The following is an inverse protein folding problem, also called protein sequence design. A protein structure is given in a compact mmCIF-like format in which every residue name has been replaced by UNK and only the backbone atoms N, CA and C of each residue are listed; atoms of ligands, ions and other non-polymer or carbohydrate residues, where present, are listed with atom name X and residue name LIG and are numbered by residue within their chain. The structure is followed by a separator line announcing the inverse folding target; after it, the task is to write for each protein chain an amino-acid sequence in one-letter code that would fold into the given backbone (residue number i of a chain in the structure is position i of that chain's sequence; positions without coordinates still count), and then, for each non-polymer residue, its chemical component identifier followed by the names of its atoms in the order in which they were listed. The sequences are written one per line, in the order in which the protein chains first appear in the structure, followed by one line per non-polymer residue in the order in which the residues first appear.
data_IF_008000924993
#
_entry.id   IF_008000924993
#
_cell.length_a   1.000
_cell.length_b   1.000
_cell.length_c   1.000
_cell.angle_alpha   90.00
_cell.angle_beta   90.00
_cell.angle_gamma   90.00
#
_symmetry.space_group_name_H-M   'P 1'
#
loop_
_entity.id
_entity.type
_entity.pdbx_description
1 polymer ?
#
# COMPACT_ATOMS: atom_id res chain seq x y z
N UNK A 1 -16.85 -93.80 44.61
CA UNK A 1 -15.71 -92.63 45.11
C UNK A 1 -14.94 -92.49 44.16
N UNK A 2 -15.28 -91.60 43.38
CA UNK A 2 -14.45 -91.21 42.12
C UNK A 2 -14.14 -89.68 42.08
N UNK A 3 -12.83 -89.18 42.55
CA UNK A 3 -12.71 -87.60 42.83
C UNK A 3 -12.53 -87.45 40.93
N UNK A 4 -13.70 -86.54 40.83
CA UNK A 4 -13.38 -85.83 39.46
C UNK A 4 -12.65 -84.06 39.85
N UNK A 5 -10.99 -84.50 38.66
CA UNK A 5 -10.47 -83.16 39.13
C UNK A 5 -11.35 -81.94 37.72
N UNK A 6 -10.86 -80.42 38.39
CA UNK A 6 -11.89 -79.40 37.64
C UNK A 6 -10.31 -79.23 36.35
N UNK A 7 -10.90 -79.05 35.07
CA UNK A 7 -10.08 -78.41 33.99
C UNK A 7 -9.83 -76.81 34.20
N UNK A 8 -8.35 -76.52 34.01
CA UNK A 8 -7.83 -75.25 33.87
C UNK A 8 -8.29 -74.30 32.51
N UNK A 9 -9.13 -73.91 32.90
CA UNK A 9 -9.68 -72.82 32.06
C UNK A 9 -8.56 -71.57 31.63
N UNK A 10 -7.99 -71.67 30.29
CA UNK A 10 -7.30 -70.98 29.73
C UNK A 10 -7.79 -69.49 29.48
N UNK A 11 -7.73 -68.25 30.16
CA UNK A 11 -8.17 -67.05 30.12
C UNK A 11 -7.35 -66.59 28.65
N UNK A 12 -7.56 -66.08 27.70
CA UNK A 12 -6.92 -65.40 26.58
C UNK A 12 -7.12 -64.09 26.91
N UNK A 13 -5.95 -63.12 27.74
CA UNK A 13 -6.12 -61.77 27.65
C UNK A 13 -5.67 -61.35 26.05
N UNK A 14 -7.21 -60.57 25.05
CA UNK A 14 -6.81 -60.17 23.85
C UNK A 14 -6.01 -58.53 24.49
N UNK A 15 -5.33 -58.37 24.64
CA UNK A 15 -4.79 -57.00 24.14
C UNK A 15 -5.05 -56.65 23.20
N UNK A 16 -6.23 -56.01 23.37
CA UNK A 16 -6.59 -54.57 22.17
C UNK A 16 -5.40 -53.37 22.00
N UNK A 17 -4.54 -53.60 21.14
CA UNK A 17 -3.32 -52.41 21.07
C UNK A 17 -4.74 -52.04 20.14
N UNK A 18 -4.98 -50.51 21.13
CA UNK A 18 -5.43 -48.95 20.48
C UNK A 18 -4.50 -48.18 19.80
N UNK A 19 -4.74 -48.47 18.43
CA UNK A 19 -3.49 -47.75 17.43
C UNK A 19 -4.33 -46.20 17.78
N UNK A 20 -3.50 -45.24 18.59
CA UNK A 20 -3.97 -43.97 18.27
C UNK A 20 -3.65 -43.45 17.37
N UNK A 21 -4.69 -43.19 16.26
CA UNK A 21 -3.92 -42.36 15.11
C UNK A 21 -4.24 -41.22 15.33
N UNK A 22 -2.53 -40.76 15.73
CA UNK A 22 -2.09 -39.07 15.71
C UNK A 22 -2.68 -38.39 14.37
N UNK A 23 -3.69 -38.38 14.89
CA UNK A 23 -4.15 -36.73 13.53
C UNK A 23 -3.16 -36.12 13.24
N UNK A 24 -2.64 -35.80 12.32
CA UNK A 24 -1.84 -34.46 11.85
C UNK A 24 -2.30 -33.18 11.94
N UNK A 25 -2.65 -32.82 13.22
CA UNK A 25 -2.98 -31.48 13.74
C UNK A 25 -2.90 -30.87 12.90
N UNK A 26 -3.72 -29.91 12.00
CA UNK A 26 -4.01 -28.81 11.49
C UNK A 26 -3.19 -28.09 11.91
N UNK A 27 -1.99 -27.80 11.28
CA UNK A 27 -0.98 -26.72 11.94
C UNK A 27 -1.64 -25.53 11.27
N UNK A 28 -2.69 -25.25 10.75
CA UNK A 28 -2.91 -23.89 10.69
C UNK A 28 -3.15 -23.22 11.83
N UNK A 29 -2.23 -22.37 11.91
CA UNK A 29 -1.92 -21.37 13.31
C UNK A 29 -3.38 -20.86 13.14
N UNK A 30 -4.02 -20.66 14.84
CA UNK A 30 -5.42 -20.30 14.71
C UNK A 30 -5.71 -18.86 14.51
N UNK A 31 -6.55 -18.69 13.62
CA UNK A 31 -6.68 -17.61 13.24
C UNK A 31 -7.39 -16.89 14.26
N UNK A 32 -6.65 -15.70 14.81
CA UNK A 32 -7.17 -14.55 15.90
C UNK A 32 -8.74 -14.39 15.66
N UNK A 33 -8.94 -14.35 17.12
CA UNK A 33 -10.91 -13.95 16.99
C UNK A 33 -11.42 -12.40 16.62
N UNK A 34 -12.18 -12.24 16.53
CA UNK A 34 -12.32 -10.92 16.26
C UNK A 34 -13.09 -10.72 17.29
N UNK A 35 -12.21 -9.03 17.68
CA UNK A 35 -12.63 -8.09 18.68
C UNK A 35 -13.00 -6.83 18.44
N UNK A 36 -13.90 -6.26 19.17
CA UNK A 36 -14.69 -4.91 18.57
C UNK A 36 -13.56 -3.87 19.88
N UNK A 37 -13.43 -2.99 19.54
CA UNK A 37 -12.45 -1.70 20.37
C UNK A 37 -13.41 -0.73 20.30
N UNK A 38 -14.27 -0.25 20.95
CA UNK A 38 -15.61 0.82 20.95
C UNK A 38 -14.78 2.00 21.54
N UNK A 39 -15.87 2.47 21.41
CA UNK A 39 -15.30 4.55 21.76
C UNK A 39 -13.62 4.38 21.62
N UNK A 40 -13.57 4.77 20.39
CA UNK A 40 -12.23 5.19 19.67
C UNK A 40 -12.28 6.53 19.33
N UNK A 41 -11.33 7.04 19.53
CA UNK A 41 -10.79 7.85 19.22
C UNK A 41 -9.66 8.16 17.90
N UNK A 42 -9.83 9.11 16.74
CA UNK A 42 -8.91 9.82 16.15
C UNK A 42 -8.07 10.68 16.94
N UNK A 43 -6.61 10.08 16.85
CA UNK A 43 -5.32 10.65 17.00
C UNK A 43 -5.13 11.70 15.86
N UNK A 44 -5.02 13.27 15.71
CA UNK A 44 -4.44 14.35 15.23
C UNK A 44 -2.73 13.85 15.01
N UNK A 45 -2.18 13.25 13.34
CA UNK A 45 -1.25 13.09 13.15
C UNK A 45 -0.49 13.17 12.10
N UNK A 46 0.17 13.87 11.51
CA UNK A 46 0.85 14.24 10.23
C UNK A 46 0.96 12.85 9.26
N UNK A 47 1.05 12.00 9.74
CA UNK A 47 1.12 10.45 8.90
C UNK A 47 -0.72 10.12 8.59
N UNK A 48 -1.37 10.43 9.24
CA UNK A 48 -2.19 9.89 9.25
C UNK A 48 -2.97 10.09 8.03
N UNK A 49 -3.31 9.42 6.93
CA UNK A 49 -3.84 9.72 5.74
C UNK A 49 -5.55 8.78 5.29
N UNK A 50 -6.05 8.87 4.26
CA UNK A 50 -7.31 7.93 4.05
C UNK A 50 -7.36 6.51 4.61
N UNK A 51 -6.62 6.17 4.71
CA UNK A 51 -6.66 4.49 4.85
C UNK A 51 -6.18 3.74 6.38
N UNK A 52 -4.95 5.35 6.52
CA UNK A 52 -4.37 4.37 7.73
C UNK A 52 -3.78 5.88 8.76
N UNK A 53 -4.18 5.48 10.09
CA UNK A 53 -4.27 6.50 10.67
C UNK A 53 -4.42 5.84 12.46
N UNK A 54 -4.34 7.00 13.16
CA UNK A 54 -3.28 6.35 14.86
C UNK A 54 -4.82 6.67 15.68
N UNK A 55 -5.02 5.85 16.32
CA UNK A 55 -6.62 5.50 16.88
C UNK A 55 -5.78 5.28 18.58
N UNK A 56 -6.87 6.40 19.30
CA UNK A 56 -6.70 6.01 20.58
C UNK A 56 -8.08 4.60 20.53
N UNK A 57 -8.05 3.53 21.35
CA UNK A 57 -8.95 2.78 21.85
C UNK A 57 -8.80 2.89 23.44
N UNK A 58 -9.55 3.23 24.61
CA UNK A 58 -8.78 2.99 26.29
C UNK A 58 -7.58 3.87 26.27
N UNK A 59 -6.85 3.46 27.12
CA UNK A 59 -5.02 4.13 26.89
C UNK A 59 -4.47 3.42 26.16
N UNK A 60 -4.67 2.43 24.97
CA UNK A 60 -3.98 2.36 24.32
C UNK A 60 -4.17 2.92 22.66
N UNK A 61 -2.68 3.10 22.18
CA UNK A 61 -2.67 3.86 20.91
C UNK A 61 -2.33 2.88 20.13
N UNK A 62 -2.92 2.69 18.80
CA UNK A 62 -3.00 2.20 17.70
C UNK A 62 -2.80 3.01 16.25
N UNK A 63 -2.01 2.30 15.35
CA UNK A 63 -1.91 2.67 13.86
C UNK A 63 -3.06 1.74 13.39
N UNK A 64 -4.03 1.96 12.94
CA UNK A 64 -5.12 1.27 12.08
C UNK A 64 -5.05 1.57 10.50
N UNK A 65 -5.20 0.54 10.11
CA UNK A 65 -5.39 0.41 8.40
C UNK A 65 -6.49 -0.42 7.83
N UNK A 66 -7.21 -0.07 6.91
CA UNK A 66 -8.27 -0.36 6.96
C UNK A 66 -8.10 -1.89 5.93
N UNK A 67 -9.20 -2.70 6.26
CA UNK A 67 -9.10 -3.75 5.06
C UNK A 67 -9.54 -3.17 3.68
N UNK A 68 -9.23 -4.06 2.37
CA UNK A 68 -9.73 -4.38 1.41
C UNK A 68 -9.82 -2.70 0.25
N UNK A 69 -9.51 -1.64 1.04
CA UNK A 69 -9.43 -0.35 0.87
C UNK A 69 -7.88 0.11 0.64
N UNK A 70 -7.26 1.20 0.00
CA UNK A 70 -6.51 1.90 -0.40
C UNK A 70 -6.55 3.24 -0.79
N UNK A 71 -6.41 4.01 -0.18
CA UNK A 71 -6.95 5.84 -0.44
C UNK A 71 -5.00 6.17 -1.33
N UNK A 72 -5.10 7.15 -2.40
CA UNK A 72 -4.09 7.54 -2.93
C UNK A 72 -3.37 8.45 -1.74
N UNK A 73 -1.96 7.97 -1.85
CA UNK A 73 -0.91 9.28 -0.96
C UNK A 73 -0.91 10.06 -1.36
N UNK A 74 -0.34 11.32 0.01
CA UNK A 74 -0.88 12.36 -0.02
C UNK A 74 0.81 13.28 -0.31
N UNK A 75 1.70 12.25 0.47
CA UNK A 75 2.80 12.82 0.22
C UNK A 75 4.36 11.34 0.52
N UNK A 76 5.49 12.29 0.09
CA UNK A 76 6.37 11.17 0.52
C UNK A 76 6.76 9.95 0.16
N UNK A 77 6.34 9.59 -1.14
CA UNK A 77 5.94 7.79 -1.46
C UNK A 77 6.28 7.68 -3.05
N UNK A 78 6.70 6.63 -3.63
CA UNK A 78 7.24 6.28 -4.79
C UNK A 78 6.45 6.77 -5.65
N UNK A 79 6.99 7.60 -6.55
CA UNK A 79 6.35 7.80 -7.85
C UNK A 79 5.79 6.79 -8.59
N UNK A 80 6.42 5.90 -8.59
CA UNK A 80 5.55 4.38 -9.20
C UNK A 80 3.99 4.15 -8.63
N UNK A 81 4.11 4.33 -7.03
CA UNK A 81 2.69 3.85 -6.54
C UNK A 81 1.75 4.95 -7.33
N UNK A 82 2.49 6.06 -6.99
CA UNK A 82 1.58 7.53 -7.34
C UNK A 82 0.81 7.31 -8.29
N UNK A 83 1.90 6.49 -9.57
CA UNK A 83 1.28 6.42 -11.25
C UNK A 83 0.36 5.42 -11.42
N UNK A 84 0.88 3.81 -10.61
CA UNK A 84 -0.27 3.38 -10.06
C UNK A 84 -1.96 4.07 -9.77
N UNK A 85 -1.81 4.42 -9.24
CA UNK A 85 -3.02 5.04 -8.67
C UNK A 85 -3.49 6.28 -9.53
N UNK A 86 -2.82 6.65 -10.40
CA UNK A 86 -3.58 7.42 -11.05
C UNK A 86 -4.15 6.91 -12.19
N UNK A 87 -3.48 5.70 -12.86
CA UNK A 87 -3.80 5.16 -13.71
C UNK A 87 -5.19 4.15 -13.13
N UNK A 88 -5.28 3.46 -12.23
CA UNK A 88 -6.61 3.28 -11.39
C UNK A 88 -7.77 4.28 -11.78
N UNK A 89 -7.49 5.26 -11.20
CA UNK A 89 -8.41 6.16 -11.14
C UNK A 89 -9.08 6.92 -12.84
N UNK A 90 -8.22 6.82 -13.86
CA UNK A 90 -7.87 7.32 -15.26
C UNK A 90 -7.67 9.02 -14.96
N UNK A 91 -6.81 9.46 -13.74
CA UNK A 91 -6.45 10.84 -13.63
C UNK A 91 -5.19 10.95 -13.67
N UNK A 92 -4.75 12.37 -14.36
CA UNK A 92 -3.10 12.64 -13.32
C UNK A 92 -2.72 12.29 -12.03
N UNK A 93 -1.39 12.34 -11.99
CA UNK A 93 -0.88 12.16 -10.71
C UNK A 93 -1.29 13.45 -10.11
N UNK A 94 -0.89 14.70 -10.12
CA UNK A 94 -1.54 16.13 -9.73
C UNK A 94 -2.74 15.82 -8.87
N UNK A 95 -3.84 15.18 -9.77
CA UNK A 95 -5.85 14.70 -9.10
C UNK A 95 -5.45 13.87 -8.34
N UNK A 96 -4.31 12.78 -8.47
CA UNK A 96 -4.66 11.56 -7.72
C UNK A 96 -4.16 11.89 -6.14
N UNK A 97 -3.39 13.05 -5.92
CA UNK A 97 -2.79 13.60 -5.12
C UNK A 97 -3.74 14.07 -4.51
N UNK A 98 -4.62 15.36 -4.82
CA UNK A 98 -5.78 15.82 -4.29
C UNK A 98 -6.92 14.61 -4.08
N UNK A 99 -6.78 13.80 -4.94
CA UNK A 99 -8.16 12.58 -4.28
C UNK A 99 -7.45 11.97 -2.66
N UNK A 100 -6.14 12.25 -2.66
CA UNK A 100 -5.67 11.31 -1.22
C UNK A 100 -5.84 12.36 -0.13
N UNK A 101 -5.70 13.36 -0.41
CA UNK A 101 -5.92 14.78 0.34
C UNK A 101 -7.51 14.88 0.92
N UNK A 102 -8.31 14.43 -0.27
CA UNK A 102 -9.55 14.76 -0.02
C UNK A 102 -10.32 13.19 0.41
N UNK A 103 -10.00 12.30 0.36
CA UNK A 103 -9.69 11.05 1.32
C UNK A 103 -9.58 11.46 2.62
N UNK A 104 -8.31 12.05 2.98
CA UNK A 104 -7.42 12.65 4.82
C UNK A 104 -8.91 13.66 5.08
N UNK A 105 -9.18 14.31 4.25
CA UNK A 105 -10.37 15.03 4.87
C UNK A 105 -11.79 14.65 5.23
N UNK A 106 -11.87 13.93 4.48
CA UNK A 106 -13.21 12.70 4.77
C UNK A 106 -13.13 12.17 5.89
N UNK A 107 -12.07 11.66 5.91
CA UNK A 107 -11.52 10.84 6.98
C UNK A 107 -11.80 11.52 8.64
N UNK A 108 -11.23 12.69 8.62
CA UNK A 108 -10.69 13.20 9.99
C UNK A 108 -12.38 14.04 10.39
N UNK A 109 -13.07 14.23 9.02
CA UNK A 109 -14.47 14.66 9.07
C UNK A 109 -15.71 13.28 9.75
N UNK A 110 -15.44 12.17 9.26
CA UNK A 110 -16.18 10.94 10.06
C UNK A 110 -15.63 10.75 11.19
N UNK A 111 -14.80 10.49 11.32
CA UNK A 111 -13.92 10.25 12.88
C UNK A 111 -13.98 11.46 13.39
N UNK A 112 -14.46 12.40 13.75
CA UNK A 112 -14.33 13.32 14.54
C UNK A 112 -15.07 13.33 16.06
N UNK A 113 -16.07 12.42 15.46
CA UNK A 113 -16.77 11.67 16.70
C UNK A 113 -16.61 9.83 17.24
N UNK A 114 -16.84 9.74 18.27
CA UNK A 114 -16.56 8.63 18.32
C UNK A 114 -16.97 7.13 17.87
N UNK A 115 -15.83 6.09 17.54
CA UNK A 115 -16.46 5.09 16.09
C UNK A 115 -15.98 3.96 17.15
N UNK A 116 -15.96 3.22 16.33
CA UNK A 116 -15.55 1.40 16.87
C UNK A 116 -14.48 0.76 15.40
N UNK A 117 -13.73 0.15 15.82
CA UNK A 117 -12.79 -0.52 15.41
C UNK A 117 -12.90 -2.25 15.24
N UNK A 118 -13.16 -2.60 14.45
CA UNK A 118 -13.13 -4.28 14.64
C UNK A 118 -12.15 -5.05 13.69
N UNK A 119 -11.33 -5.49 14.70
CA UNK A 119 -9.55 -6.48 14.43
C UNK A 119 -9.66 -7.34 15.18
N UNK A 120 -8.91 -8.10 14.80
CA UNK A 120 -7.92 -9.58 14.83
C UNK A 120 -6.99 -8.98 15.61
N UNK A 121 -6.43 -7.68 15.71
CA UNK A 121 -5.27 -7.52 16.43
C UNK A 121 -3.49 -7.94 15.32
N UNK A 122 -4.14 -8.70 14.16
CA UNK A 122 -3.52 -8.73 13.37
C UNK A 122 -2.53 -7.72 12.99
N UNK A 123 -1.23 -7.86 13.18
CA UNK A 123 0.01 -6.61 13.13
C UNK A 123 0.02 -6.39 11.42
N UNK A 124 -0.13 -5.10 11.10
CA UNK A 124 0.41 -4.41 9.67
C UNK A 124 1.65 -4.50 9.88
N UNK A 125 2.61 -4.85 8.57
CA UNK A 125 3.85 -4.55 8.06
C UNK A 125 4.42 -2.75 8.65
N UNK A 126 5.56 -3.24 8.91
CA UNK A 126 5.89 -1.58 9.28
C UNK A 126 6.80 -1.04 10.12
N UNK A 127 7.46 -0.05 10.42
CA UNK A 127 8.58 0.35 11.17
C UNK A 127 7.51 1.44 12.06
N UNK A 128 6.77 1.06 12.78
CA UNK A 128 5.70 2.26 13.64
C UNK A 128 6.39 1.80 14.97
N UNK A 129 6.89 2.94 15.53
CA UNK A 129 6.74 2.54 16.66
C UNK A 129 5.41 1.95 18.01
N UNK A 130 4.07 2.01 17.23
CA UNK A 130 2.34 2.40 17.94
C UNK A 130 2.56 0.93 16.99
N UNK A 131 1.56 0.35 17.55
CA UNK A 131 1.12 -1.16 16.74
C UNK A 131 0.26 -1.17 16.17
N UNK A 132 0.54 -1.61 14.73
CA UNK A 132 0.07 -1.53 13.83
C UNK A 132 -0.74 -2.33 13.31
N UNK A 133 -2.30 -2.70 12.96
CA UNK A 133 -3.31 -3.33 13.01
C UNK A 133 -4.02 -3.11 11.94
N UNK A 134 -4.62 -4.00 11.13
CA UNK A 134 -6.03 -4.18 10.17
C UNK A 134 -6.87 -4.32 11.28
N UNK A 135 -8.12 -3.55 10.34
CA UNK A 135 -9.37 -3.17 11.03
C UNK A 135 -10.52 -2.91 10.34
N UNK A 136 -12.15 -3.36 10.43
CA UNK A 136 -13.03 -2.47 9.62
C UNK A 136 -13.76 -1.17 11.15
N UNK A 137 -13.43 -0.25 10.10
CA UNK A 137 -13.84 0.93 11.10
C UNK A 137 -14.99 1.62 11.40
N UNK A 138 -16.18 1.42 12.05
CA UNK A 138 -17.48 1.31 12.36
C UNK A 138 -18.03 2.93 12.40
N UNK A 139 -18.18 3.61 11.54
CA UNK A 139 -18.69 5.13 12.31
C UNK A 139 -20.59 5.00 12.16
N UNK A 140 -20.94 6.08 13.19
CA UNK A 140 -22.35 6.07 12.86
C UNK A 140 -22.93 6.07 11.66
N UNK A 141 -22.46 5.91 10.53
CA UNK A 141 -23.04 6.02 8.78
C UNK A 141 -22.74 4.78 8.26
N UNK A 142 -21.73 3.99 9.24
CA UNK A 142 -21.57 2.43 8.86
C UNK A 142 -19.89 2.68 8.54
N UNK A 143 -19.74 1.18 7.49
CA UNK A 143 -17.76 0.82 7.42
C UNK A 143 -17.84 2.00 6.54
N UNK A 144 -16.25 2.67 7.35
CA UNK A 144 -15.65 3.45 6.56
C UNK A 144 -14.50 3.18 5.31
N UNK A 145 -14.43 2.17 5.30
CA UNK A 145 -13.74 1.74 3.50
C UNK A 145 -14.85 1.62 2.58
N UNK A 146 -16.25 1.38 3.18
CA UNK A 146 -17.22 1.48 1.85
C UNK A 146 -17.62 2.65 1.66
N UNK A 147 -17.46 3.62 2.68
CA UNK A 147 -17.69 5.09 2.34
C UNK A 147 -16.54 5.53 1.29
N UNK A 148 -15.69 5.50 2.09
CA UNK A 148 -14.69 5.95 1.05
C UNK A 148 -14.52 5.30 -0.29
N UNK A 149 -14.83 4.22 -0.72
CA UNK A 149 -15.14 3.29 -1.82
C UNK A 149 -15.89 4.33 -2.53
N UNK A 150 -17.60 4.26 -2.19
CA UNK A 150 -18.98 5.00 -2.53
C UNK A 150 -18.57 6.39 -2.84
N UNK A 151 -17.49 6.95 -2.32
CA UNK A 151 -16.89 8.39 -2.57
C UNK A 151 -16.16 8.59 -3.72
N UNK A 152 -15.23 7.68 -3.99
CA UNK A 152 -14.03 7.34 -5.13
C UNK A 152 -12.93 8.18 -4.74
N UNK A 153 -12.95 8.01 -2.98
CA UNK A 153 -11.89 8.34 -2.46
C UNK A 153 -10.86 7.22 -2.44
N UNK A 154 -11.10 6.09 -2.36
CA UNK A 154 -9.91 4.92 -2.63
C UNK A 154 -10.58 3.76 -3.19
N UNK A 155 -9.19 3.13 -3.73
CA UNK A 155 -9.94 1.80 -4.50
C UNK A 155 -9.77 0.52 -3.72
N UNK A 156 -10.10 -0.06 -4.27
CA UNK A 156 -10.31 -1.45 -3.64
C UNK A 156 -8.87 -2.52 -3.92
N UNK A 157 -8.47 -2.69 -2.61
CA UNK A 157 -6.63 -2.86 -2.80
C UNK A 157 -6.19 -3.22 -1.54
N UNK A 158 -5.28 -4.10 -0.89
CA UNK A 158 -4.20 -4.15 0.31
C UNK A 158 -4.67 -5.72 0.96
N UNK A 159 -4.84 -5.56 2.01
CA UNK A 159 -4.94 -6.83 2.98
C UNK A 159 -6.54 -7.09 2.86
N UNK A 160 -6.69 -8.48 2.83
CA UNK A 160 -8.60 -8.84 2.54
C UNK A 160 -8.73 -9.66 3.98
N UNK A 161 -9.49 -9.80 4.67
CA UNK A 161 -9.98 -10.60 5.67
C UNK A 161 -11.61 -11.02 5.42
N UNK A 162 -12.00 -12.22 6.01
CA UNK A 162 -13.37 -12.30 6.19
C UNK A 162 -13.84 -11.39 7.24
N UNK A 163 -14.75 -10.60 7.02
CA UNK A 163 -15.47 -9.39 7.69
C UNK A 163 -16.27 -10.53 8.99
N UNK A 164 -17.05 -10.03 10.37
CA UNK A 164 -17.08 -10.88 11.16
C UNK A 164 -18.38 -11.49 10.94
N UNK A 165 -18.04 -12.92 11.25
CA UNK A 165 -19.17 -13.56 10.82
C UNK A 165 -19.22 -14.42 9.68
N UNK A 166 -18.47 -14.32 8.82
CA UNK A 166 -18.51 -14.44 7.42
C UNK A 166 -17.66 -15.58 7.04
N UNK A 167 -17.62 -16.03 6.14
CA UNK A 167 -16.42 -17.60 6.15
C UNK A 167 -15.89 -17.03 4.55
N UNK A 168 -16.06 -16.27 4.46
CA UNK A 168 -14.99 -15.28 2.86
C UNK A 168 -15.05 -13.80 2.82
N UNK A 169 -13.96 -13.62 1.98
CA UNK A 169 -13.51 -11.83 1.87
C UNK A 169 -14.21 -11.63 0.71
N UNK A 170 -15.07 -12.59 0.15
CA UNK A 170 -15.27 -12.28 -1.38
C UNK A 170 -16.64 -11.24 -1.64
N UNK A 171 -17.52 -11.78 -0.21
CA UNK A 171 -18.83 -11.24 -0.40
C UNK A 171 -18.37 -9.76 -0.36
N UNK A 172 -17.44 -9.31 0.78
CA UNK A 172 -17.01 -7.72 1.16
C UNK A 172 -16.20 -7.34 -0.27
N UNK A 173 -15.87 -8.05 -0.84
CA UNK A 173 -14.66 -7.95 -2.18
C UNK A 173 -15.98 -7.17 -2.94
N UNK A 174 -17.26 -7.87 -3.31
CA UNK A 174 -18.12 -7.74 -4.17
C UNK A 174 -18.88 -6.44 -4.14
N UNK A 175 -19.89 -6.81 -2.75
CA UNK A 175 -19.74 -5.43 -2.01
C UNK A 175 -19.01 -3.95 -2.51
N UNK A 176 -17.84 -3.90 -2.21
CA UNK A 176 -16.86 -3.10 -2.48
C UNK A 176 -17.00 -2.66 -4.03
N UNK A 177 -17.12 -3.39 -4.88
CA UNK A 177 -16.91 -3.78 -6.32
C UNK A 177 -18.49 -2.87 -6.47
N UNK A 178 -19.66 -2.88 -6.37
CA UNK A 178 -20.66 -2.47 -6.17
C UNK A 178 -20.88 -1.23 -5.85
N UNK A 179 -20.29 -0.88 -4.65
CA UNK A 179 -20.54 0.47 -4.57
C UNK A 179 -19.25 1.37 -5.34
N UNK A 180 -18.16 0.86 -5.95
CA UNK A 180 -17.52 1.66 -6.74
C UNK A 180 -17.80 1.59 -7.84
N UNK A 181 -18.47 0.67 -8.51
CA UNK A 181 -19.43 1.11 -9.96
C UNK A 181 -20.64 2.02 -9.61
N UNK A 182 -21.32 1.72 -8.80
CA UNK A 182 -22.11 3.12 -8.60
C UNK A 182 -21.58 4.46 -8.74
N UNK A 183 -19.95 4.62 -7.47
CA UNK A 183 -18.92 5.87 -8.00
C UNK A 183 -18.85 6.05 -8.97
N UNK A 184 -18.56 5.27 -9.74
CA UNK A 184 -17.71 5.25 -11.20
C UNK A 184 -19.60 6.11 -11.99
N UNK A 185 -20.18 5.17 -11.93
CA UNK A 185 -21.41 5.85 -12.78
C UNK A 185 -21.94 7.73 -12.46
N UNK A 186 -21.56 8.04 -11.27
CA UNK A 186 -22.15 8.85 -10.14
C UNK A 186 -21.10 9.73 -10.84
N UNK A 187 -20.19 9.79 -10.89
CA UNK A 187 -18.95 10.76 -11.33
C UNK A 187 -18.47 11.34 -10.04
N UNK A 188 -18.33 10.15 -9.13
CA UNK A 188 -17.88 11.29 -7.69
C UNK A 188 -16.92 10.83 -7.24
N UNK A 189 -16.04 11.74 -6.31
CA UNK A 189 -14.81 11.79 -6.18
C UNK A 189 -13.46 11.87 -7.45
N UNK A 190 -12.59 10.59 -7.39
CA UNK A 190 -11.30 10.64 -8.61
C UNK A 190 -12.60 10.02 -9.81
N UNK A 191 -13.49 9.55 -9.56
CA UNK A 191 -14.11 8.75 -10.89
C UNK A 191 -14.68 10.14 -11.45
N UNK A 192 -14.99 11.38 -10.43
CA UNK A 192 -15.43 12.70 -11.60
C UNK A 192 -14.30 13.44 -12.16
N UNK A 193 -12.81 13.51 -12.06
CA UNK A 193 -12.05 14.00 -12.24
C UNK A 193 -11.56 13.80 -13.57
N UNK A 194 -12.11 14.52 -14.79
CA UNK A 194 -11.65 14.25 -16.65
C UNK A 194 -10.45 14.84 -16.51
N UNK A 195 -9.21 13.78 -17.34
CA UNK A 195 -7.90 14.11 -17.55
C UNK A 195 -8.23 15.36 -18.41
N UNK A 196 -7.79 16.90 -17.79
CA UNK A 196 -7.48 18.15 -18.99
C UNK A 196 -6.65 17.18 -19.61
N UNK A 197 -7.10 17.33 -20.96
CA UNK A 197 -5.89 17.37 -22.44
C UNK A 197 -4.85 18.39 -22.18
N UNK A 198 -3.75 18.24 -21.75
CA UNK A 198 -2.59 19.05 -21.78
C UNK A 198 -2.83 20.32 -22.94
N UNK A 199 -3.40 20.70 -23.47
CA UNK A 199 -3.56 22.21 -24.20
C UNK A 199 -2.55 23.29 -23.46
N UNK A 200 -1.60 23.01 -24.31
CA UNK A 200 -0.71 23.99 -24.14
C UNK A 200 -0.87 25.84 -24.60
N UNK A 201 -1.97 26.17 -24.61
CA UNK A 201 -2.71 27.24 -24.62
C UNK A 201 -2.97 28.30 -22.79
N UNK A 202 -2.25 29.36 -22.89
CA UNK A 202 -2.19 30.25 -21.86
C UNK A 202 -3.39 30.29 -21.53
N UNK A 203 -4.35 29.89 -20.58
CA UNK A 203 -5.58 30.79 -19.67
C UNK A 203 -4.95 31.02 -18.36
N UNK A 204 -4.77 31.75 -17.49
CA UNK A 204 -4.52 32.06 -16.21
C UNK A 204 -5.99 31.63 -15.46
N UNK A 205 -5.94 30.56 -15.15
CA UNK A 205 -6.66 30.04 -13.40
C UNK A 205 -5.78 29.69 -12.22
N UNK A 206 -5.84 30.22 -11.64
CA UNK A 206 -4.70 29.98 -10.05
C UNK A 206 -4.73 28.49 -9.91
N UNK A 207 -3.98 27.45 -10.75
CA UNK A 207 -3.64 26.27 -10.03
C UNK A 207 -2.54 26.45 -9.25
N UNK A 208 -2.92 25.87 -7.87
CA UNK A 208 -1.91 25.86 -6.47
C UNK A 208 -0.42 25.07 -6.99
N UNK A 209 -0.09 26.22 -6.80
CA UNK A 209 1.62 26.35 -7.40
C UNK A 209 2.47 24.60 -6.42
N UNK A 210 2.12 23.68 -7.28
CA UNK A 210 3.24 22.41 -6.71
C UNK A 210 4.23 22.57 -6.70
N UNK A 211 4.81 23.61 -7.13
CA UNK A 211 6.47 24.07 -6.66
C UNK A 211 6.91 24.33 -5.14
N UNK A 212 5.02 24.75 -4.54
CA UNK A 212 5.97 24.86 -2.96
C UNK A 212 5.26 24.10 -2.25
N UNK A 213 5.60 23.00 -2.42
CA UNK A 213 5.78 21.74 -1.88
C UNK A 213 6.93 20.34 -2.22
N UNK A 214 7.89 21.29 -2.91
CA UNK A 214 8.83 20.68 -3.10
C UNK A 214 10.24 21.22 -2.59
N UNK A 215 10.34 22.64 -2.79
CA UNK A 215 11.77 23.42 -2.56
C UNK A 215 11.05 24.25 -1.11
N UNK A 216 11.81 23.95 0.14
CA UNK A 216 12.45 25.23 0.96
C UNK A 216 14.01 25.00 0.65
N UNK A 217 14.26 25.75 -0.17
CA UNK A 217 15.80 26.14 -0.27
C UNK A 217 15.96 26.97 -1.70
N UNK A 218 16.68 28.29 -1.62
CA UNK A 218 16.91 29.08 -2.34
C UNK A 218 17.48 28.68 -3.85
N UNK A 219 16.92 30.15 -4.93
CA UNK A 219 17.08 30.38 -5.79
C UNK A 219 18.79 30.28 -6.40
N UNK A 220 19.08 30.37 -7.64
CA UNK A 220 19.94 31.32 -8.35
C UNK A 220 19.74 30.72 -10.23
N UNK A 221 18.96 31.90 -10.89
CA UNK A 221 18.98 31.82 -12.26
C UNK A 221 20.09 31.37 -13.48
N UNK A 222 19.47 31.01 -14.39
CA UNK A 222 19.79 31.08 -15.57
C UNK A 222 19.61 30.11 -16.99
N UNK A 223 18.85 31.05 -17.55
CA UNK A 223 19.00 31.11 -19.31
C UNK A 223 18.38 29.28 -20.03
N UNK A 224 17.59 29.38 -20.89
CA UNK A 224 16.93 28.98 -21.38
C UNK A 224 17.68 28.40 -22.84
N UNK A 225 18.11 27.32 -23.46
CA UNK A 225 18.14 26.48 -24.70
C UNK A 225 17.31 25.90 -25.36
N UNK A 226 16.10 26.19 -26.22
CA UNK A 226 15.41 25.53 -27.26
C UNK A 226 16.48 24.87 -27.83
N UNK A 227 15.33 23.54 -28.12
CA UNK A 227 15.70 22.67 -29.10
C UNK A 227 14.51 21.47 -29.84
N UNK A 228 13.87 21.64 -30.51
CA UNK A 228 12.88 20.98 -30.98
C UNK A 228 12.90 19.36 -31.06
N UNK A 229 11.34 18.92 -31.28
CA UNK A 229 11.29 17.50 -31.38
C UNK A 229 11.02 17.02 -32.57
N UNK A 230 12.25 16.20 -32.95
CA UNK A 230 11.62 15.15 -34.09
C UNK A 230 12.45 13.49 -34.22
N UNK A 231 12.11 12.62 -34.32
CA UNK A 231 12.39 11.24 -34.30
C UNK A 231 12.06 10.28 -33.02
N UNK A 232 10.91 9.84 -33.05
CA UNK A 232 10.78 8.43 -32.23
C UNK A 232 9.86 7.66 -33.07
N UNK A 233 10.80 6.84 -33.15
CA UNK A 233 10.35 5.74 -34.11
C UNK A 233 11.02 4.22 -34.15
N UNK A 234 11.18 3.37 -33.24
CA UNK A 234 11.60 2.25 -33.39
C UNK A 234 12.76 1.90 -32.32
N UNK A 235 13.26 1.42 -31.48
CA UNK A 235 13.77 0.49 -30.77
C UNK A 235 13.56 -1.08 -29.87
N UNK A 236 13.51 -2.08 -30.37
CA UNK A 236 13.72 -3.11 -29.59
C UNK A 236 14.18 -3.26 -28.58
N UNK A 237 14.60 -4.09 -27.93
CA UNK A 237 15.03 -4.77 -26.71
C UNK A 237 16.64 -5.10 -26.61
N UNK A 238 16.66 -3.68 -25.90
CA UNK A 238 18.88 -3.44 -26.36
C UNK A 238 18.64 -3.91 -24.94
N UNK A 239 19.97 -4.84 -25.07
CA UNK A 239 21.14 -5.05 -23.75
C UNK A 239 21.91 -3.74 -23.03
N UNK A 240 21.04 -3.23 -22.18
CA UNK A 240 21.92 -2.66 -21.60
C UNK A 240 23.74 -2.29 -21.47
N UNK A 241 24.24 -1.90 -22.24
CA UNK A 241 25.84 -2.29 -22.54
C UNK A 241 26.64 -1.06 -21.30
N UNK A 242 27.28 -1.65 -20.83
CA UNK A 242 28.30 -1.39 -19.16
C UNK A 242 28.89 0.14 -19.62
N UNK A 243 28.62 1.05 -19.01
CA UNK A 243 28.94 2.29 -18.82
C UNK A 243 28.37 3.65 -19.76
N UNK A 244 26.75 3.21 -20.48
CA UNK A 244 26.21 3.96 -21.07
C UNK A 244 25.11 4.73 -20.30
N UNK A 245 24.72 4.58 -19.15
CA UNK A 245 24.03 5.41 -18.44
C UNK A 245 24.62 7.41 -17.45
N UNK A 246 24.65 7.80 -18.12
CA UNK A 246 24.36 9.57 -16.92
C UNK A 246 24.02 9.28 -15.89
N UNK A 247 24.61 9.53 -14.59
CA UNK A 247 23.56 9.15 -13.44
C UNK A 247 22.53 10.24 -13.29
N UNK A 248 23.04 11.64 -13.60
CA UNK A 248 22.17 12.62 -13.36
C UNK A 248 21.06 13.15 -14.79
N UNK A 249 21.50 12.63 -16.22
CA UNK A 249 19.91 12.57 -17.37
C UNK A 249 19.37 11.76 -17.47
N UNK A 250 19.50 10.17 -17.07
CA UNK A 250 19.29 9.53 -16.91
C UNK A 250 17.36 9.40 -16.61
N UNK A 251 16.82 8.44 -17.57
CA UNK A 251 15.14 8.53 -17.01
C UNK A 251 15.19 7.55 -16.12
N UNK A 252 13.58 7.06 -15.35
CA UNK A 252 13.85 6.22 -14.67
C UNK A 252 13.78 5.01 -15.20
N UNK A 253 13.07 4.86 -16.25
CA UNK A 253 12.86 4.07 -17.56
C UNK A 253 14.51 3.26 -17.39
N UNK A 254 15.46 3.99 -17.95
CA UNK A 254 16.79 3.63 -18.56
C UNK A 254 17.49 3.16 -16.94
N UNK A 255 17.19 3.66 -15.66
CA UNK A 255 17.87 3.39 -14.68
C UNK A 255 17.24 2.16 -14.38
N UNK A 256 15.97 1.88 -14.50
CA UNK A 256 15.23 0.35 -14.15
C UNK A 256 16.00 -0.63 -14.99
N UNK A 257 16.56 -0.41 -15.95
CA UNK A 257 17.36 -1.02 -17.10
C UNK A 257 18.29 -2.02 -16.08
N UNK A 258 18.81 -1.34 -15.16
CA UNK A 258 20.51 -1.77 -14.62
C UNK A 258 19.89 -3.00 -13.73
N UNK A 259 20.69 -3.84 -13.20
CA UNK A 259 20.52 -5.34 -12.57
C UNK A 259 20.81 -4.76 -11.38
N UNK A 260 19.64 -4.29 -10.28
CA UNK A 260 19.71 -4.51 -9.30
C UNK A 260 19.26 -2.82 -8.70
N UNK A 261 18.75 -2.15 -10.17
CA UNK A 261 17.94 -0.92 -9.09
C UNK A 261 16.64 -1.22 -9.99
N UNK A 262 15.46 -1.03 -8.89
CA UNK A 262 14.08 -1.36 -9.08
C UNK A 262 13.64 0.03 -8.90
N UNK A 263 12.12 0.52 -9.07
CA UNK A 263 11.66 1.81 -9.38
C UNK A 263 11.92 2.43 -8.16
N UNK A 264 12.12 1.98 -6.98
CA UNK A 264 12.16 3.00 -5.39
C UNK A 264 13.71 3.50 -5.76
N UNK A 265 14.59 2.53 -6.20
CA UNK A 265 16.07 3.07 -5.86
C UNK A 265 16.08 4.09 -7.61
N UNK A 266 15.65 4.09 -8.31
CA UNK A 266 15.40 4.92 -9.53
C UNK A 266 15.18 6.30 -9.26
N UNK A 267 13.76 6.32 -8.43
CA UNK A 267 13.29 7.49 -7.81
C UNK A 267 13.63 8.33 -6.97
N UNK A 268 14.88 7.50 -5.95
CA UNK A 268 15.99 8.36 -4.85
C UNK A 268 16.91 8.79 -5.73
N UNK A 269 17.78 7.67 -7.15
CA UNK A 269 18.68 8.27 -7.74
C UNK A 269 18.51 9.80 -8.34
N UNK A 270 17.35 9.69 -9.31
CA UNK A 270 16.78 10.90 -9.48
C UNK A 270 16.59 12.38 -8.70
N UNK A 271 16.21 11.89 -7.61
CA UNK A 271 15.45 12.79 -6.12
C UNK A 271 16.80 13.24 -5.72
N UNK A 272 18.09 12.72 -5.76
CA UNK A 272 19.24 12.96 -5.23
C UNK A 272 20.53 13.81 -6.05
N UNK A 273 19.61 13.95 -7.22
CA UNK A 273 20.93 14.69 -8.09
C UNK A 273 20.84 16.24 -8.21
N UNK A 274 21.90 17.10 -8.60
CA UNK A 274 23.07 16.64 -9.08
C UNK A 274 24.18 15.80 -8.38
N UNK A 275 24.41 14.68 -9.24
CA UNK A 275 25.80 13.87 -8.92
C UNK A 275 27.27 14.69 -9.11
N UNK A 276 28.16 14.77 -8.62
CA UNK A 276 29.69 15.00 -8.84
C UNK A 276 30.01 13.60 -10.14
N UNK A 277 29.73 12.61 -9.60
CA UNK A 277 30.18 11.67 -10.59
C UNK A 277 29.36 10.17 -10.19
N UNK A 278 29.44 8.98 -10.30
CA UNK A 278 28.56 8.01 -10.33
C UNK A 278 28.88 7.64 -9.03
N UNK A 279 30.16 7.89 -8.25
CA UNK A 279 30.94 7.29 -7.10
C UNK A 279 30.05 8.05 -6.03
N UNK A 280 29.26 9.59 -6.26
CA UNK A 280 28.34 10.05 -5.05
C UNK A 280 26.84 8.82 -5.24
N UNK A 281 26.78 7.91 -6.19
CA UNK A 281 25.74 7.27 -5.74
C UNK A 281 25.55 6.41 -4.45
N UNK A 282 27.10 6.05 -3.70
CA UNK A 282 27.02 5.49 -2.76
C UNK A 282 26.46 5.90 -1.24
N UNK A 283 25.70 7.72 -1.53
CA UNK A 283 24.76 8.83 -0.69
C UNK A 283 23.66 8.68 -0.93
N UNK A 284 23.33 7.91 -1.78
CA UNK A 284 22.00 7.57 -2.01
C UNK A 284 21.38 6.29 -0.84
N UNK A 285 20.20 6.76 -0.29
CA UNK A 285 19.59 6.09 0.61
C UNK A 285 19.29 4.62 -0.19
N UNK A 286 19.75 3.55 0.57
CA UNK A 286 19.35 1.88 -0.21
C UNK A 286 20.56 1.55 -0.53
N UNK A 287 21.39 2.50 -1.58
CA UNK A 287 22.85 1.62 -2.22
C UNK A 287 23.84 1.77 -0.69
N UNK A 288 24.27 0.71 -0.21
CA UNK A 288 25.68 0.39 0.46
C UNK A 288 26.15 -0.09 -1.02
N UNK A 289 27.52 -0.48 -0.06
CA UNK A 289 29.05 -1.08 -1.18
C UNK A 289 28.70 -1.93 -1.98
N UNK A 290 27.87 -3.31 -1.52
CA UNK A 290 27.66 -4.26 -1.74
C UNK A 290 26.56 -3.95 -3.11
N UNK A 291 25.45 -3.12 -3.27
CA UNK A 291 24.72 -2.52 -4.21
C UNK A 291 25.18 -1.99 -5.40
N UNK A 292 26.46 -0.41 -4.60
CA UNK A 292 26.93 0.18 -5.28
C UNK A 292 28.20 -0.46 -6.33
N UNK A 293 28.76 -1.96 -6.08
CA UNK A 293 29.60 -2.51 -6.64
C UNK A 293 28.92 -3.68 -7.97
N UNK A 294 27.51 -3.42 -8.08
CA UNK A 294 26.87 -4.11 -8.55
C UNK A 294 26.56 -3.78 -9.81
N UNK A 295 26.07 -1.80 -8.87
CA UNK A 295 25.61 -1.19 -10.42
C UNK A 295 26.80 -0.14 -11.07
N UNK A 296 27.58 0.06 -10.55
CA UNK A 296 28.48 1.11 -10.59
C UNK A 296 29.02 0.73 -12.60
N UNK A 297 29.21 -0.32 -12.71
CA UNK A 297 29.90 -0.38 -14.55
C UNK A 297 28.86 -0.06 -15.18
N UNK A 298 27.81 -0.03 -15.04
CA UNK A 298 26.64 0.88 -15.41
C UNK A 298 26.13 2.22 -16.33
N UNK A 299 27.31 2.84 -15.12
CA UNK A 299 27.02 4.06 -14.97
C UNK A 299 28.42 4.90 -15.82
N UNK A 300 28.53 5.90 -16.25
CA UNK A 300 29.52 7.00 -16.92
C UNK A 300 30.19 7.84 -15.78
#
# INVERSE_FOLDING_TARGET
MINKLPSPFVSIICCAIWLATLDPGDARGKEKDWITLDNCRLIPNEANDGDSFHVRANDTEYLVRLYFVDAPETAGISAARLIEQAEYFGVSVPQVIEIGLDAKRFVDAKLSEPFSVVTRLAGGLGRSKVQRIYGFVRTNEGDLGEQLVANGLARIHGTTAPAPGASSSADEREKLAQLESEAKRRKVGGWGMTEQPFNGGSQSHSSPDVSRWISTTPTSSSSAVATSPSELKNRSKEKTHLGNIDVNTATEKELTTVPGIGHVLAARIIAARPFRSADDLKKVSGIGDKKYAQIRPYFQ
#
